data_IF_462180430606
#
_entry.id   IF_462180430606
#
_cell.length_a   1.000
_cell.length_b   1.000
_cell.length_c   1.000
_cell.angle_alpha   90.00
_cell.angle_beta   90.00
_cell.angle_gamma   90.00
#
_symmetry.space_group_name_H-M   'P 1'
#
loop_
_entity.id
_entity.type
_entity.pdbx_description
1 polymer ?
#
# COMPACT_ATOMS: atom_id res chain seq x y z
N UNK A 1 22.13 -5.37 9.88
CA UNK A 1 22.15 -6.68 10.05
C UNK A 1 21.36 -7.43 10.44
N UNK A 2 20.39 -8.35 9.05
CA UNK A 2 19.43 -9.30 9.51
C UNK A 2 19.82 -10.44 10.26
N UNK A 3 19.52 -10.57 11.19
CA UNK A 3 19.52 -12.69 11.91
C UNK A 3 18.21 -13.27 12.19
N UNK A 4 18.35 -14.40 11.39
CA UNK A 4 17.45 -15.03 11.56
C UNK A 4 17.15 -15.97 12.59
N UNK A 5 16.30 -16.18 13.12
CA UNK A 5 16.14 -16.94 14.75
C UNK A 5 16.03 -17.92 14.24
N UNK A 6 16.25 -19.02 14.17
CA UNK A 6 15.93 -20.71 14.12
C UNK A 6 14.48 -21.34 14.44
N UNK A 7 13.87 -20.62 15.37
CA UNK A 7 12.45 -20.49 15.43
C UNK A 7 11.45 -19.80 14.96
N UNK A 8 10.55 -20.38 14.53
CA UNK A 8 9.15 -19.47 14.30
C UNK A 8 8.81 -18.55 15.52
N UNK A 9 7.98 -17.61 14.46
CA UNK A 9 7.69 -16.80 15.90
C UNK A 9 6.15 -16.94 16.42
N UNK A 10 5.77 -18.23 16.03
CA UNK A 10 4.70 -18.96 16.48
C UNK A 10 4.65 -20.26 15.99
N UNK A 11 4.28 -21.21 16.69
CA UNK A 11 4.36 -22.60 16.40
C UNK A 11 3.03 -22.93 15.47
N UNK A 12 3.64 -23.51 14.19
CA UNK A 12 2.61 -24.15 13.36
C UNK A 12 2.48 -25.75 13.50
N UNK A 13 1.09 -26.39 13.12
CA UNK A 13 0.42 -27.62 13.44
C UNK A 13 -0.26 -27.78 12.28
N UNK A 14 0.13 -28.54 11.78
CA UNK A 14 -0.87 -29.22 10.60
C UNK A 14 -1.54 -30.55 10.49
N UNK A 15 -2.70 -30.88 10.76
CA UNK A 15 -3.13 -32.27 11.18
C UNK A 15 -2.85 -33.29 9.94
N UNK A 16 -3.27 -32.66 8.70
CA UNK A 16 -2.93 -33.11 8.03
C UNK A 16 -2.80 -32.53 6.49
N UNK A 17 -2.39 -33.43 5.39
CA UNK A 17 -2.06 -32.52 3.73
C UNK A 17 -3.18 -31.79 3.75
N UNK A 18 -3.23 -30.81 3.01
CA UNK A 18 -4.56 -30.35 1.82
C UNK A 18 -4.14 -28.86 0.65
N UNK A 19 -3.40 -29.72 -0.19
CA UNK A 19 -3.04 -28.72 -1.14
C UNK A 19 -3.60 -27.84 -1.42
N UNK A 20 -5.29 -28.45 -1.63
CA UNK A 20 -5.98 -27.26 -2.45
C UNK A 20 -6.25 -26.05 -0.85
N UNK A 21 -6.24 -26.30 0.46
CA UNK A 21 -6.29 -24.81 1.36
C UNK A 21 -4.67 -24.25 1.19
N UNK A 22 -3.31 -25.07 0.80
CA UNK A 22 -1.90 -24.96 0.43
C UNK A 22 -2.02 -23.60 -0.27
N UNK A 23 -2.51 -23.98 -1.52
CA UNK A 23 -3.43 -23.24 -2.81
C UNK A 23 -3.50 -21.81 -2.65
N UNK A 24 -4.56 -21.28 -1.31
CA UNK A 24 -5.53 -20.39 -0.92
C UNK A 24 -4.85 -19.91 0.06
N UNK A 25 -3.45 -20.59 0.49
CA UNK A 25 -2.77 -19.58 2.03
C UNK A 25 -1.80 -19.12 0.64
N UNK A 26 -1.22 -18.91 -0.31
CA UNK A 26 -0.74 -18.12 -1.29
C UNK A 26 -0.78 -17.31 -1.35
N UNK A 27 -2.69 -16.31 -1.11
CA UNK A 27 -2.59 -15.26 -0.91
C UNK A 27 -1.93 -14.39 -0.22
N UNK A 28 -1.63 -14.93 1.24
CA UNK A 28 -0.71 -14.27 2.20
C UNK A 28 0.95 -14.96 1.96
N UNK A 29 0.84 -15.48 1.05
CA UNK A 29 2.53 -15.55 0.81
C UNK A 29 3.10 -14.52 0.02
N UNK A 30 2.31 -14.84 -1.20
CA UNK A 30 2.85 -13.97 -2.08
C UNK A 30 1.81 -13.29 -2.97
N UNK A 31 1.01 -12.97 -2.52
CA UNK A 31 -0.53 -11.74 -3.03
C UNK A 31 -0.04 -10.44 -2.71
N UNK A 32 -0.92 -10.15 -3.48
CA UNK A 32 -0.79 -8.12 -3.20
C UNK A 32 -1.06 -7.75 -1.59
N UNK A 33 -2.03 -8.15 -0.97
CA UNK A 33 -2.21 -8.02 0.51
C UNK A 33 -1.34 -9.52 1.46
N UNK A 34 -0.33 -9.71 0.94
CA UNK A 34 -0.16 -10.73 2.27
C UNK A 34 1.09 -10.08 2.65
N UNK A 35 1.78 -11.63 3.44
CA UNK A 35 3.30 -10.97 4.20
C UNK A 35 4.17 -10.70 3.32
N UNK A 36 4.97 -10.91 2.23
CA UNK A 36 6.07 -10.30 1.72
C UNK A 36 5.78 -8.54 0.70
N UNK A 37 4.35 -8.59 0.41
CA UNK A 37 4.26 -7.40 -0.06
C UNK A 37 4.16 -6.31 0.90
N UNK A 38 3.30 -7.02 1.94
CA UNK A 38 3.95 -6.04 3.60
C UNK A 38 5.17 -5.72 3.97
N UNK A 39 6.24 -6.62 4.25
CA UNK A 39 7.11 -6.27 4.28
C UNK A 39 8.37 -6.01 3.33
N UNK A 40 7.98 -5.95 2.47
CA UNK A 40 8.94 -5.22 1.31
C UNK A 40 8.00 -3.89 1.24
N UNK A 41 6.96 -3.32 1.42
CA UNK A 41 6.60 -2.11 1.71
C UNK A 41 7.15 -0.93 2.98
N UNK A 42 7.01 -1.88 4.15
CA UNK A 42 7.51 -1.22 5.33
C UNK A 42 8.81 -1.01 5.48
N UNK A 43 9.69 -1.92 5.43
CA UNK A 43 11.31 -1.46 4.71
C UNK A 43 11.53 -0.89 3.68
N UNK A 44 10.91 -0.84 2.13
CA UNK A 44 11.23 0.28 1.76
C UNK A 44 10.39 1.80 2.12
N UNK A 45 9.42 1.72 2.72
CA UNK A 45 9.36 3.11 3.54
C UNK A 45 10.34 3.51 4.60
N UNK A 46 10.96 2.31 5.48
CA UNK A 46 11.34 2.58 6.53
C UNK A 46 12.94 3.22 5.97
N UNK A 47 13.56 2.93 4.89
CA UNK A 47 14.44 3.31 4.07
C UNK A 47 14.25 4.83 4.30
N UNK A 48 13.60 5.44 3.21
CA UNK A 48 13.17 6.48 3.53
C UNK A 48 12.59 7.57 3.95
N UNK A 49 12.26 6.65 5.32
CA UNK A 49 11.35 7.73 6.55
C UNK A 49 12.73 8.54 7.33
N UNK A 50 12.47 9.86 7.53
CA UNK A 50 13.61 10.81 8.19
C UNK A 50 13.26 11.30 9.67
N UNK A 51 12.01 10.84 10.12
CA UNK A 51 11.81 10.36 11.56
C UNK A 51 12.34 9.60 12.01
N UNK A 52 13.50 9.07 13.48
CA UNK A 52 13.89 8.36 13.18
C UNK A 52 12.85 7.16 14.76
N UNK A 53 11.79 7.73 15.18
CA UNK A 53 10.67 7.20 15.71
C UNK A 53 10.23 5.97 14.94
N UNK A 54 9.48 6.88 13.75
CA UNK A 54 8.79 5.54 12.40
C UNK A 54 9.72 5.26 11.70
N UNK A 55 10.59 5.40 11.60
CA UNK A 55 12.01 4.57 10.79
C UNK A 55 11.96 3.15 11.59
N UNK A 56 12.20 3.16 12.83
CA UNK A 56 12.74 2.23 13.72
C UNK A 56 11.16 1.46 13.67
N UNK A 57 10.12 1.77 14.24
CA UNK A 57 8.52 1.18 13.78
C UNK A 57 8.02 0.52 12.99
N UNK A 58 8.79 1.43 11.33
CA UNK A 58 8.76 0.24 9.89
C UNK A 58 9.55 -0.76 9.91
N UNK A 59 10.57 -0.22 10.07
CA UNK A 59 11.95 -1.34 9.89
C UNK A 59 11.24 -2.92 10.78
N UNK A 60 10.90 -2.40 12.21
CA UNK A 60 10.62 -3.54 13.23
C UNK A 60 9.19 -4.05 12.44
N UNK A 61 8.32 -3.66 12.53
CA UNK A 61 6.58 -4.09 11.50
C UNK A 61 7.84 -5.28 10.52
N UNK A 62 8.15 -4.47 9.46
CA UNK A 62 8.45 -5.24 7.99
C UNK A 62 9.18 -6.43 8.69
N UNK A 63 10.54 -6.26 9.62
CA UNK A 63 10.96 -7.56 10.16
C UNK A 63 9.82 -8.90 10.69
N UNK A 64 9.04 -8.05 11.24
CA UNK A 64 7.92 -9.17 11.63
C UNK A 64 7.24 -10.17 10.61
N UNK A 65 6.57 -9.00 9.64
CA UNK A 65 6.16 -9.20 8.15
C UNK A 65 6.99 -10.62 7.41
N UNK A 66 8.34 -10.74 7.75
CA UNK A 66 9.32 -11.89 7.41
C UNK A 66 8.84 -12.96 8.39
N UNK A 67 8.45 -12.95 9.20
CA UNK A 67 8.88 -13.37 10.57
C UNK A 67 7.32 -14.56 10.00
N UNK A 68 6.10 -13.71 9.85
CA UNK A 68 4.72 -14.01 9.39
C UNK A 68 4.80 -14.86 7.97
N UNK A 69 5.54 -14.13 7.07
CA UNK A 69 6.06 -14.90 5.76
C UNK A 69 6.55 -16.62 6.06
N UNK A 70 7.37 -16.78 7.03
CA UNK A 70 7.84 -18.04 7.38
C UNK A 70 6.99 -18.89 7.97
N UNK A 71 6.22 -18.15 8.73
CA UNK A 71 4.77 -19.30 9.50
C UNK A 71 4.02 -19.60 8.30
N UNK A 72 3.60 -18.75 7.57
CA UNK A 72 2.52 -18.91 6.51
C UNK A 72 3.36 -20.28 5.60
N UNK A 73 4.80 -19.93 5.26
CA UNK A 73 5.48 -20.55 4.26
C UNK A 73 5.80 -22.09 4.52
N UNK A 74 5.48 -22.05 6.01
CA UNK A 74 5.87 -23.92 7.05
C UNK A 74 4.46 -24.20 6.76
N UNK A 75 3.26 -23.41 6.68
CA UNK A 75 2.16 -24.21 6.48
C UNK A 75 1.93 -24.73 5.35
N UNK A 76 2.39 -24.04 4.46
CA UNK A 76 1.97 -24.34 3.02
C UNK A 76 2.82 -25.46 2.65
N UNK A 77 4.15 -25.71 3.11
CA UNK A 77 5.19 -26.54 3.06
C UNK A 77 4.28 -28.19 3.92
N UNK A 78 3.71 -27.75 4.84
CA UNK A 78 3.62 -28.87 5.31
C UNK A 78 1.77 -29.22 5.03
N UNK A 79 1.30 -28.92 4.57
CA UNK A 79 -0.17 -29.23 3.84
C UNK A 79 0.47 -29.63 2.12
N UNK A 80 1.57 -29.59 1.59
CA UNK A 80 1.75 -29.62 0.87
C UNK A 80 2.31 -31.42 0.48
N UNK A 81 2.82 -31.56 1.94
CA UNK A 81 3.25 -33.31 2.43
C UNK A 81 2.92 -34.21 1.47
N UNK A 82 3.76 -34.42 0.89
CA UNK A 82 2.94 -35.84 -0.08
C UNK A 82 2.33 -35.69 -1.19
N UNK A 83 1.82 -34.62 -1.62
CA UNK A 83 1.08 -34.29 -2.75
C UNK A 83 1.83 -34.84 -4.08
N UNK A 84 3.65 -35.14 -4.10
CA UNK A 84 3.58 -35.10 -5.25
C UNK A 84 3.31 -36.82 -5.19
N UNK A 85 3.31 -37.62 -3.97
CA UNK A 85 2.80 -38.94 -3.81
C UNK A 85 1.67 -39.26 -4.40
N UNK A 86 0.78 -38.89 -4.23
CA UNK A 86 -0.68 -38.76 -4.27
C UNK A 86 -0.99 -38.54 -5.42
N UNK A 87 -0.15 -37.93 -6.45
CA UNK A 87 -0.38 -37.33 -8.17
C UNK A 87 0.51 -38.66 -8.64
N UNK A 88 1.51 -39.07 -8.06
CA UNK A 88 2.16 -40.32 -8.63
C UNK A 88 0.90 -41.55 -8.99
N UNK A 89 0.63 -41.83 -7.61
CA UNK A 89 -1.00 -42.70 -7.97
C UNK A 89 -1.98 -42.56 -8.60
N UNK A 90 -2.80 -41.09 -8.83
CA UNK A 90 -3.61 -41.11 -9.01
C UNK A 90 -3.14 -40.72 -10.99
N UNK A 91 -1.75 -40.60 -11.08
CA UNK A 91 -1.52 -40.56 -12.63
C UNK A 91 -1.53 -42.04 -13.22
N UNK A 92 -1.38 -43.65 -12.50
CA UNK A 92 -1.92 -44.61 -12.84
C UNK A 92 -3.32 -44.68 -13.42
N UNK A 93 -4.46 -43.98 -12.72
CA UNK A 93 -5.65 -43.91 -13.15
C UNK A 93 -5.81 -42.73 -13.93
N UNK A 94 -6.28 -42.06 -15.18
CA UNK A 94 -6.38 -41.02 -16.18
C UNK A 94 -7.56 -40.28 -15.69
N UNK A 95 -8.51 -41.01 -15.12
CA UNK A 95 -9.45 -40.07 -14.44
C UNK A 95 -9.16 -39.57 -13.24
N UNK A 96 -8.39 -40.19 -12.17
CA UNK A 96 -7.99 -39.43 -10.89
C UNK A 96 -7.06 -38.28 -11.29
N UNK A 97 -6.17 -39.36 -12.10
CA UNK A 97 -5.19 -37.75 -12.43
C UNK A 97 -5.90 -36.55 -13.05
N UNK A 98 -7.00 -36.45 -13.72
CA UNK A 98 -7.45 -35.50 -14.27
C UNK A 98 -8.23 -35.06 -12.92
N UNK A 99 -9.23 -35.25 -12.20
CA UNK A 99 -9.69 -35.25 -10.98
C UNK A 99 -8.52 -34.17 -10.26
N UNK A 100 -7.38 -34.91 -9.67
CA UNK A 100 -6.49 -34.27 -9.19
C UNK A 100 -5.79 -32.79 -9.66
N UNK A 101 -5.99 -32.53 -10.71
CA UNK A 101 -5.47 -31.67 -11.73
C UNK A 101 -6.59 -30.49 -11.40
N UNK A 102 -7.69 -31.14 -12.33
CA UNK A 102 -9.11 -29.81 -11.76
C UNK A 102 -9.86 -29.56 -10.34
N UNK A 103 -9.90 -31.11 -9.66
CA UNK A 103 -10.38 -30.26 -8.43
C UNK A 103 -9.92 -29.57 -7.71
N UNK A 104 -8.12 -30.12 -7.70
CA UNK A 104 -7.93 -29.26 -6.52
C UNK A 104 -7.23 -27.41 -7.00
N UNK A 105 -7.76 -27.00 -8.43
CA UNK A 105 -7.05 -25.96 -8.84
C UNK A 105 -5.77 -26.20 -9.47
N UNK A 106 -4.77 -24.96 -9.41
CA UNK A 106 -3.46 -25.05 -9.37
C UNK A 106 -2.39 -25.80 -8.50
N UNK A 107 -2.87 -26.16 -7.05
CA UNK A 107 -2.41 -26.84 -6.08
C UNK A 107 -1.15 -27.95 -6.10
N UNK A 108 -1.73 -28.83 -7.02
CA UNK A 108 -0.87 -30.02 -7.61
C UNK A 108 0.03 -29.38 -8.47
N UNK A 109 -0.19 -28.45 -9.42
CA UNK A 109 0.49 -28.08 -10.49
C UNK A 109 2.15 -27.36 -9.55
N UNK A 110 1.39 -26.55 -8.86
CA UNK A 110 2.21 -26.11 -7.85
C UNK A 110 3.02 -26.46 -7.01
N UNK A 111 2.69 -27.69 -6.47
CA UNK A 111 3.35 -28.41 -5.65
C UNK A 111 4.26 -29.64 -6.20
N UNK A 112 4.29 -30.11 -7.46
CA UNK A 112 5.08 -30.62 -8.63
C UNK A 112 6.04 -29.79 -8.98
N UNK A 113 5.99 -28.44 -9.65
CA UNK A 113 6.75 -27.68 -10.20
C UNK A 113 7.76 -26.84 -9.13
N UNK A 114 7.47 -26.34 -7.91
CA UNK A 114 8.08 -25.88 -6.75
C UNK A 114 8.63 -26.99 -5.31
N UNK A 115 8.05 -28.22 -5.83
CA UNK A 115 9.13 -29.41 -5.32
C UNK A 115 8.24 -29.02 -3.49
N UNK A 116 7.18 -28.90 -3.12
CA UNK A 116 6.09 -28.32 -2.26
C UNK A 116 5.98 -27.48 -1.16
N UNK A 117 7.00 -27.21 -1.52
CA UNK A 117 7.32 -25.26 -0.83
C UNK A 117 6.51 -24.44 -1.47
N UNK A 118 6.49 -23.01 -0.67
CA UNK A 118 5.45 -22.46 -1.39
C UNK A 118 6.20 -21.44 -2.38
N UNK A 119 4.37 -21.33 -3.03
CA UNK A 119 5.38 -20.63 -4.44
C UNK A 119 5.41 -19.21 -4.66
N UNK A 120 6.57 -18.55 -4.84
CA UNK A 120 5.80 -16.86 -5.01
C UNK A 120 4.77 -16.11 -5.84
N UNK A 121 3.72 -16.80 -5.85
CA UNK A 121 2.42 -16.32 -6.41
C UNK A 121 1.30 -16.25 -5.29
N UNK A 122 0.46 -15.44 -6.01
CA UNK A 122 -0.65 -15.72 -5.00
C UNK A 122 -1.40 -16.80 -5.26
N UNK A 123 -2.54 -16.89 -4.89
CA UNK A 123 -3.52 -17.98 -4.60
C UNK A 123 -3.94 -18.71 -5.84
N UNK A 124 -4.11 -17.45 -6.99
CA UNK A 124 -4.68 -17.51 -8.43
C UNK A 124 -3.52 -18.14 -9.49
N UNK A 125 -2.07 -18.35 -8.78
CA UNK A 125 -0.91 -18.81 -9.47
C UNK A 125 -0.27 -17.20 -10.33
N UNK A 126 -0.70 -16.08 -9.91
CA UNK A 126 -0.03 -14.93 -10.34
C UNK A 126 1.23 -14.67 -9.60
N UNK A 127 2.80 -14.40 -10.28
CA UNK A 127 3.33 -14.10 -9.88
C UNK A 127 3.75 -12.90 -8.44
N UNK A 128 4.16 -13.33 -7.65
CA UNK A 128 4.70 -11.40 -6.77
C UNK A 128 5.45 -10.73 -7.94
N UNK A 129 4.90 -9.44 -7.50
CA UNK A 129 6.03 -8.70 -8.62
C UNK A 129 5.84 -7.32 -7.51
N UNK A 130 6.98 -6.15 -7.31
CA UNK A 130 7.13 -4.96 -6.76
C UNK A 130 5.87 -4.26 -7.14
N UNK A 131 5.22 -4.50 -8.07
CA UNK A 131 4.20 -3.20 -8.14
C UNK A 131 3.19 -3.54 -6.80
N UNK A 132 3.18 -5.11 -6.15
CA UNK A 132 2.38 -4.50 -4.96
C UNK A 132 2.66 -3.76 -3.76
N UNK A 133 4.00 -3.49 -3.99
CA UNK A 133 4.75 -2.27 -3.05
C UNK A 133 4.25 -0.80 -2.93
N UNK A 134 3.25 -0.38 -2.38
CA UNK A 134 3.47 1.07 -2.43
C UNK A 134 4.44 1.51 -1.33
N UNK A 135 5.18 2.80 -1.78
CA UNK A 135 5.92 3.41 -1.22
C UNK A 135 6.08 4.44 -2.19
N UNK A 136 5.62 5.90 -1.45
CA UNK A 136 5.67 7.30 -1.89
C UNK A 136 6.72 8.34 -1.39
N UNK A 137 7.05 8.26 -0.37
CA UNK A 137 8.50 8.96 0.35
C UNK A 137 7.32 9.94 0.76
N UNK A 138 6.04 9.88 1.28
CA UNK A 138 5.78 10.84 2.18
C UNK A 138 4.55 10.04 3.31
N UNK A 139 4.83 10.37 4.34
CA UNK A 139 4.79 9.90 5.43
C UNK A 139 3.39 9.67 5.47
N UNK A 140 2.12 10.91 5.16
CA UNK A 140 1.75 11.08 5.44
C UNK A 140 0.11 9.70 4.82
N UNK A 141 0.46 9.57 3.53
CA UNK A 141 0.64 8.71 2.57
C UNK A 141 0.96 7.37 2.85
N UNK A 142 1.97 6.78 3.03
CA UNK A 142 1.93 5.80 3.51
C UNK A 142 2.12 5.03 4.14
N UNK A 143 1.55 5.66 5.44
CA UNK A 143 0.97 5.12 6.71
C UNK A 143 -1.06 4.92 6.33
N UNK A 144 -1.25 5.79 5.90
CA UNK A 144 -2.95 5.53 5.56
C UNK A 144 -2.65 4.11 4.36
N UNK A 145 -1.82 4.11 3.50
CA UNK A 145 -1.40 2.92 2.50
C UNK A 145 -1.42 1.89 3.11
N UNK A 146 -0.30 1.11 4.33
CA UNK A 146 -0.16 0.75 5.91
C UNK A 146 -1.51 0.23 6.22
N UNK A 147 -1.98 1.19 6.58
CA UNK A 147 -3.48 1.28 7.55
C UNK A 147 -4.23 0.00 6.67
N UNK A 148 -4.40 0.43 5.63
CA UNK A 148 -5.36 -0.42 4.67
C UNK A 148 -4.79 -1.48 4.50
N UNK A 149 -3.64 -1.99 4.03
CA UNK A 149 -2.70 -2.66 3.48
C UNK A 149 -3.05 -4.22 4.98
N UNK A 150 -2.92 -3.91 6.25
CA UNK A 150 -3.30 -4.21 7.29
C UNK A 150 -4.61 -4.73 7.66
N UNK A 151 -5.54 -3.64 7.06
CA UNK A 151 -7.33 -4.03 7.38
C UNK A 151 -7.04 -4.96 6.40
N UNK A 152 -6.77 -5.35 4.97
CA UNK A 152 -6.85 -6.47 3.85
C UNK A 152 -6.43 -7.70 4.25
N UNK A 153 -5.41 -7.82 4.86
CA UNK A 153 -4.64 -9.24 5.23
C UNK A 153 -5.51 -9.33 6.20
N UNK A 154 -5.90 -8.96 7.07
CA UNK A 154 -6.83 -8.90 8.18
C UNK A 154 -7.92 -9.68 7.93
N UNK A 155 -8.55 -9.16 7.04
CA UNK A 155 -10.16 -10.24 6.30
C UNK A 155 -9.78 -11.14 5.85
N UNK A 156 -8.47 -11.19 4.77
CA UNK A 156 -8.23 -12.74 4.56
C UNK A 156 -8.08 -13.63 5.25
N UNK A 157 -6.99 -13.19 6.38
CA UNK A 157 -7.15 -14.56 7.41
C UNK A 157 -8.03 -14.68 8.20
N UNK A 158 -9.45 -14.31 8.25
CA UNK A 158 -10.43 -14.54 8.61
C UNK A 158 -11.17 -15.26 7.91
N UNK A 159 -11.46 -15.03 6.59
CA UNK A 159 -11.69 -15.91 5.76
C UNK A 159 -11.22 -17.27 6.12
N UNK A 160 -9.73 -17.26 5.70
CA UNK A 160 -8.83 -18.07 5.58
C UNK A 160 -9.06 -19.33 6.93
N UNK A 161 -9.26 -18.68 7.92
CA UNK A 161 -10.08 -19.21 9.88
C UNK A 161 -11.04 -20.10 9.05
N UNK A 162 -12.08 -19.38 8.67
CA UNK A 162 -13.47 -19.90 8.50
C UNK A 162 -13.85 -20.85 7.57
N UNK A 163 -12.77 -21.26 6.07
CA UNK A 163 -12.47 -22.27 5.49
C UNK A 163 -12.15 -24.02 5.84
N UNK A 164 -11.49 -23.71 6.76
CA UNK A 164 -10.32 -25.04 7.33
C UNK A 164 -11.01 -25.13 8.79
N UNK A 165 -10.85 -26.63 8.73
CA UNK A 165 -11.51 -27.26 10.38
C UNK A 165 -10.10 -27.64 11.07
N UNK A 166 -8.73 -27.44 10.49
CA UNK A 166 -7.62 -27.76 10.94
C UNK A 166 -7.60 -27.02 12.30
N UNK A 167 -7.38 -27.03 13.64
CA UNK A 167 -7.11 -26.53 14.80
C UNK A 167 -6.07 -25.46 14.93
N UNK A 168 -4.72 -26.85 14.34
CA UNK A 168 -3.38 -25.97 14.64
C UNK A 168 -3.46 -24.99 13.22
N UNK A 169 -3.87 -24.62 12.18
CA UNK A 169 -3.77 -23.92 11.14
C UNK A 169 -5.00 -22.83 11.96
N UNK A 170 -5.73 -22.87 12.22
CA UNK A 170 -7.01 -21.64 12.85
C UNK A 170 -5.95 -20.83 14.01
N UNK A 171 -5.06 -21.83 15.02
CA UNK A 171 -4.91 -21.43 16.51
C UNK A 171 -3.58 -20.33 15.52
N UNK A 172 -2.58 -20.82 14.46
CA UNK A 172 -1.15 -19.76 13.62
C UNK A 172 -2.52 -18.66 13.17
N UNK A 173 -3.27 -18.84 12.13
CA UNK A 173 -4.06 -17.79 11.27
C UNK A 173 -4.99 -16.81 12.42
N UNK A 174 -4.84 -17.27 13.56
CA UNK A 174 -5.32 -16.17 14.48
C UNK A 174 -4.69 -15.44 15.25
N UNK A 175 -3.62 -16.00 15.61
CA UNK A 175 -2.25 -14.94 15.99
C UNK A 175 -2.04 -14.12 14.87
N UNK A 176 -1.37 -14.62 13.50
CA UNK A 176 -1.28 -13.68 12.32
C UNK A 176 -2.18 -12.53 12.37
N UNK A 177 -3.73 -13.20 12.24
CA UNK A 177 -4.61 -12.16 12.10
C UNK A 177 -4.74 -10.97 13.23
N UNK A 178 -4.25 -11.46 14.67
CA UNK A 178 -4.35 -10.36 15.55
C UNK A 178 -3.07 -9.61 15.37
N UNK A 179 -1.96 -10.00 15.09
CA UNK A 179 -0.74 -9.06 14.67
C UNK A 179 -1.01 -7.95 13.80
N UNK A 180 -2.10 -8.38 12.25
CA UNK A 180 -2.12 -7.39 11.49
C UNK A 180 -2.87 -5.98 12.30
N UNK A 181 -3.93 -6.58 13.56
CA UNK A 181 -4.61 -5.87 13.98
C UNK A 181 -3.74 -4.67 14.99
N UNK A 182 -2.51 -5.48 14.97
CA UNK A 182 -1.57 -4.93 16.28
C UNK A 182 -0.77 -3.73 15.53
N UNK A 183 -0.41 -4.32 14.54
CA UNK A 183 0.27 -3.14 13.23
C UNK A 183 -0.60 -2.37 12.66
N UNK A 184 -1.74 -2.35 12.11
CA UNK A 184 -2.64 -1.16 12.26
C UNK A 184 -2.95 -0.43 13.07
N UNK A 185 -2.56 -0.44 14.39
CA UNK A 185 -3.02 0.43 15.35
C UNK A 185 -1.79 1.09 15.90
N UNK A 186 -0.37 0.34 15.09
CA UNK A 186 0.72 1.37 15.39
C UNK A 186 0.86 1.96 14.21
N UNK A 187 0.57 2.21 13.32
CA UNK A 187 0.36 3.17 12.16
C UNK A 187 -0.60 4.00 12.22
N UNK A 188 -2.32 3.67 12.68
CA UNK A 188 -2.61 4.59 12.95
C UNK A 188 -2.19 5.73 14.16
N UNK A 189 -1.30 5.46 14.97
CA UNK A 189 -0.82 6.43 16.30
C UNK A 189 0.13 7.32 15.38
N UNK A 190 0.94 6.31 14.83
CA UNK A 190 2.06 7.22 14.20
C UNK A 190 1.41 8.01 13.01
N UNK A 191 0.43 8.00 12.51
CA UNK A 191 -0.59 8.58 11.50
C UNK A 191 -0.80 10.31 12.51
N UNK A 192 -1.67 9.88 13.82
CA UNK A 192 -1.91 10.58 14.81
C UNK A 192 -0.90 12.00 15.36
N UNK A 193 0.41 11.36 15.38
CA UNK A 193 1.34 12.10 15.45
C UNK A 193 1.51 13.42 14.11
N UNK A 194 1.31 13.24 12.99
CA UNK A 194 1.39 13.85 12.08
C UNK A 194 0.35 15.05 11.91
N UNK A 195 1.47 16.41 11.19
CA UNK A 195 0.69 17.17 10.88
C UNK A 195 -0.50 17.24 9.80
N UNK A 196 -1.71 18.06 9.66
CA UNK A 196 -3.06 18.26 8.72
C UNK A 196 -2.06 17.87 7.06
N UNK A 197 -2.77 17.84 6.30
CA UNK A 197 -2.38 17.14 5.25
C UNK A 197 -1.85 18.44 4.50
N UNK A 198 -2.98 19.77 5.07
CA UNK A 198 -2.85 21.03 4.56
C UNK A 198 -1.94 22.20 5.83
N UNK A 199 -0.93 21.91 6.02
CA UNK A 199 -0.10 22.98 6.75
C UNK A 199 0.31 24.07 6.62
N UNK A 200 -0.44 25.13 7.61
CA UNK A 200 0.04 26.78 6.77
C UNK A 200 1.18 27.20 6.20
N UNK A 201 0.59 27.87 5.05
CA UNK A 201 1.58 28.02 4.23
C UNK A 201 2.18 27.30 3.01
N UNK A 202 1.60 26.19 2.93
CA UNK A 202 2.19 24.96 2.08
C UNK A 202 0.84 24.85 1.03
N UNK A 203 0.14 25.43 0.90
CA UNK A 203 -0.72 24.90 0.05
C UNK A 203 -1.08 25.12 -1.79
N UNK A 204 -1.19 23.18 -1.47
CA UNK A 204 -1.26 22.94 -3.63
C UNK A 204 -1.78 23.46 -4.10
N UNK A 205 -2.85 23.60 -3.46
CA UNK A 205 -4.74 23.97 -4.22
C UNK A 205 -5.38 25.18 -3.40
N UNK A 206 -6.50 24.77 -3.71
CA UNK A 206 -7.29 25.27 -3.10
C UNK A 206 -8.30 24.73 -2.42
N UNK A 207 -7.36 25.29 -0.99
CA UNK A 207 -7.79 24.47 0.36
C UNK A 207 -9.66 24.29 0.51
N UNK A 208 -10.11 25.35 0.10
CA UNK A 208 -11.85 25.83 0.19
C UNK A 208 -12.46 24.40 -0.12
N UNK A 209 -11.91 23.60 -1.29
CA UNK A 209 -12.29 22.50 -2.11
C UNK A 209 -12.31 21.23 -0.98
N UNK A 210 -11.46 21.24 0.18
CA UNK A 210 -11.07 19.75 1.26
C UNK A 210 -12.50 19.33 1.93
N UNK A 211 -13.03 20.66 2.21
CA UNK A 211 -14.38 19.93 3.13
C UNK A 211 -15.73 20.19 2.24
N UNK A 212 -15.21 20.41 1.28
CA UNK A 212 -16.67 20.29 -0.08
C UNK A 212 -16.66 18.74 -0.52
N UNK A 213 -18.22 18.44 0.44
CA UNK A 213 -18.85 17.33 -0.67
C UNK A 213 -19.58 17.80 -1.22
N UNK A 214 -19.65 16.88 -2.74
CA UNK A 214 -20.36 17.04 -4.12
C UNK A 214 -21.51 16.19 -4.23
N UNK A 215 -22.57 16.59 -3.89
CA UNK A 215 -23.72 15.35 -3.91
C UNK A 215 -23.79 15.08 -5.43
N UNK A 216 -23.08 13.88 -6.17
CA UNK A 216 -23.63 13.63 -7.06
C UNK A 216 -24.31 12.59 -7.58
N UNK A 217 -24.29 11.60 -6.78
CA UNK A 217 -25.49 10.36 -6.44
C UNK A 217 -26.59 10.38 -5.83
N UNK A 218 -27.74 10.69 -6.85
CA UNK A 218 -28.86 11.44 -6.50
C UNK A 218 -29.79 10.50 -6.33
N UNK A 219 -30.80 10.54 -5.89
CA UNK A 219 -32.28 9.62 -5.91
C UNK A 219 -32.78 9.18 -4.51
N UNK A 220 -33.64 8.34 -4.20
CA UNK A 220 -34.50 7.69 -2.96
C UNK A 220 -33.35 7.08 -2.70
N UNK A 221 -32.92 7.44 -1.36
CA UNK A 221 -31.84 6.65 -0.59
C UNK A 221 -30.74 7.81 -0.26
N UNK A 222 -30.54 8.85 -0.83
CA UNK A 222 -29.22 9.75 0.21
C UNK A 222 -29.17 9.35 1.40
N UNK A 223 -28.28 9.28 2.15
CA UNK A 223 -27.91 9.44 3.44
C UNK A 223 -27.03 9.94 3.77
N UNK A 224 -27.40 10.92 4.92
CA UNK A 224 -26.15 11.77 5.77
C UNK A 224 -25.65 11.13 6.89
N UNK A 225 -24.48 11.51 7.05
CA UNK A 225 -23.62 10.86 8.25
C UNK A 225 -22.03 12.08 8.08
N UNK A 226 -21.70 11.10 9.17
CA UNK A 226 -20.03 12.36 9.55
C UNK A 226 -19.44 12.53 7.99
N UNK A 227 -19.09 12.01 7.53
CA UNK A 227 -18.73 11.43 6.06
C UNK A 227 -19.15 13.16 5.20
N UNK A 228 -20.37 13.94 4.89
CA UNK A 228 -21.23 14.54 4.08
C UNK A 228 -21.83 15.52 4.78
N UNK A 229 -22.20 15.52 6.68
CA UNK A 229 -22.40 16.73 7.05
C UNK A 229 -21.72 16.87 8.38
N UNK A 230 -22.22 17.96 9.13
CA UNK A 230 -21.51 18.95 10.01
C UNK A 230 -21.01 19.85 9.92
N UNK A 231 -20.45 20.10 10.84
CA UNK A 231 -19.70 21.98 10.89
C UNK A 231 -18.53 21.73 10.49
N UNK A 232 -17.78 20.56 9.91
CA UNK A 232 -16.43 20.65 8.63
C UNK A 232 -16.95 20.18 7.52
N UNK A 233 -18.07 20.26 7.20
CA UNK A 233 -18.39 19.85 5.68
C UNK A 233 -19.27 21.09 5.29
N UNK A 234 -18.70 21.48 3.98
CA UNK A 234 -19.50 22.55 3.03
C UNK A 234 -20.53 21.22 1.89
N UNK A 235 -21.80 21.32 2.02
CA UNK A 235 -22.30 20.03 1.18
C UNK A 235 -22.94 21.34 -0.03
N UNK A 236 -22.70 20.86 -1.25
CA UNK A 236 -23.31 20.96 -2.47
C UNK A 236 -24.38 19.88 -3.05
N UNK A 237 -25.65 20.25 -3.18
CA UNK A 237 -26.88 19.33 -3.48
C UNK A 237 -26.90 19.60 -5.07
N UNK A 238 -27.83 19.09 -5.73
CA UNK A 238 -27.72 18.34 -6.91
C UNK A 238 -28.09 19.66 -8.18
N UNK A 239 -28.23 20.74 -7.45
CA UNK A 239 -28.18 21.80 -8.50
C UNK A 239 -26.84 22.56 -9.00
N UNK A 240 -26.24 23.16 -7.84
CA UNK A 240 -25.16 23.35 -7.05
C UNK A 240 -24.03 22.81 -7.82
N UNK A 241 -24.07 21.35 -7.62
CA UNK A 241 -23.25 19.93 -8.36
C UNK A 241 -23.18 20.21 -9.85
N UNK A 242 -23.81 20.67 -10.21
CA UNK A 242 -24.31 20.32 -12.24
C UNK A 242 -23.59 21.46 -12.64
N UNK A 243 -23.43 22.81 -11.67
CA UNK A 243 -22.24 23.94 -11.97
C UNK A 243 -20.54 23.52 -12.00
N UNK A 244 -19.85 24.28 -12.69
CA UNK A 244 -18.60 24.17 -12.45
C UNK A 244 -18.36 24.76 -10.90
N UNK A 245 -17.84 23.94 -10.19
CA UNK A 245 -17.04 24.83 -9.18
C UNK A 245 -16.24 26.00 -8.57
N UNK A 246 -15.83 26.41 -9.47
CA UNK A 246 -15.06 27.69 -9.60
C UNK A 246 -16.10 28.96 -9.90
N UNK A 247 -16.76 28.50 -10.33
CA UNK A 247 -17.80 29.72 -11.10
C UNK A 247 -17.33 30.09 -12.62
N UNK A 248 -16.77 29.16 -12.72
CA UNK A 248 -16.86 29.07 -14.96
C UNK A 248 -17.75 29.16 -15.47
N UNK A 249 -17.76 28.98 -16.66
CA UNK A 249 -18.30 28.73 -18.42
C UNK A 249 -18.08 26.62 -18.17
N UNK A 250 -17.05 26.12 -17.52
CA UNK A 250 -16.92 24.72 -17.70
C UNK A 250 -16.32 23.99 -18.88
N UNK A 251 -16.27 25.46 -19.76
CA UNK A 251 -15.42 24.94 -21.03
C UNK A 251 -14.32 24.37 -20.91
N UNK A 252 -13.29 23.63 -21.59
CA UNK A 252 -12.11 23.69 -22.29
C UNK A 252 -11.44 24.55 -23.13
N UNK A 253 -10.65 25.05 -22.68
CA UNK A 253 -9.61 25.92 -24.05
C UNK A 253 -8.34 25.71 -23.49
N UNK A 254 -7.64 25.96 -24.81
CA UNK A 254 -6.28 26.19 -25.09
C UNK A 254 -5.76 27.57 -24.07
N UNK A 255 -6.10 28.66 -24.09
CA UNK A 255 -5.92 29.69 -23.20
C UNK A 255 -6.43 30.12 -22.23
N UNK A 256 -5.93 30.12 -21.44
CA UNK A 256 -6.00 29.85 -19.62
C UNK A 256 -6.78 31.77 -19.35
N UNK A 257 -8.07 32.13 -18.65
CA UNK A 257 -8.19 33.06 -18.51
C UNK A 257 -7.23 34.08 -17.36
N UNK A 258 -7.16 35.18 -17.56
CA UNK A 258 -5.86 35.73 -16.78
C UNK A 258 -6.24 35.97 -15.77
N UNK A 259 -7.01 35.08 -14.91
CA UNK A 259 -7.28 35.24 -13.44
C UNK A 259 -6.56 33.73 -12.99
N UNK A 260 -7.44 32.87 -13.61
CA UNK A 260 -6.91 31.64 -13.79
C UNK A 260 -5.19 31.03 -14.21
N UNK A 261 -4.62 31.92 -15.15
CA UNK A 261 -3.29 31.76 -15.50
C UNK A 261 -2.78 32.78 -14.18
N UNK A 262 -2.79 33.73 -13.49
CA UNK A 262 -2.62 34.04 -12.69
C UNK A 262 -2.54 33.55 -11.18
N UNK A 263 -3.52 32.85 -10.72
CA UNK A 263 -3.45 31.44 -9.85
C UNK A 263 -2.53 30.58 -10.17
N UNK A 264 -2.69 29.48 -11.27
CA UNK A 264 -1.57 28.55 -11.40
C UNK A 264 -0.05 29.62 -11.55
N UNK A 265 0.47 30.80 -11.91
CA UNK A 265 1.15 31.50 -11.75
C UNK A 265 1.46 31.44 -10.32
N UNK A 266 0.70 31.83 -9.04
CA UNK A 266 1.34 31.70 -7.85
C UNK A 266 0.97 30.74 -7.29
N UNK A 267 0.31 29.49 -7.90
CA UNK A 267 1.14 27.96 -7.42
C UNK A 267 1.97 27.75 -7.59
N UNK A 268 2.35 28.08 -8.54
CA UNK A 268 4.09 27.36 -9.30
C UNK A 268 5.22 28.51 -8.51
N UNK A 269 4.79 29.50 -8.32
CA UNK A 269 5.80 30.26 -7.81
C UNK A 269 6.31 29.92 -6.08
N UNK A 270 4.67 29.44 -5.48
CA UNK A 270 4.83 28.51 -3.96
C UNK A 270 5.98 27.58 -4.26
N UNK A 271 5.64 26.56 -4.94
CA UNK A 271 6.29 25.40 -5.61
C UNK A 271 7.93 25.42 -5.30
N UNK A 272 7.89 26.91 -6.32
CA UNK A 272 9.26 26.90 -6.20
C UNK A 272 10.31 27.66 -5.17
N UNK A 273 9.22 28.32 -4.57
CA UNK A 273 9.76 29.36 -3.19
C UNK A 273 10.04 28.24 -1.95
N UNK A 274 9.41 26.88 -1.79
CA UNK A 274 9.56 25.76 -0.64
C UNK A 274 10.25 24.11 -1.58
N UNK A 275 11.17 24.26 -2.26
CA UNK A 275 11.90 23.57 -2.78
C UNK A 275 12.32 22.39 -1.71
N UNK A 276 12.54 22.31 -0.61
CA UNK A 276 12.67 21.85 0.27
C UNK A 276 11.41 20.88 1.03
N UNK A 277 10.66 21.38 1.05
CA UNK A 277 9.02 21.07 1.28
C UNK A 277 7.81 20.09 0.51
N UNK A 278 7.51 19.31 0.63
CA UNK A 278 6.26 18.97 -0.26
C UNK A 278 5.00 20.12 0.26
N UNK A 279 4.74 20.77 -1.00
CA UNK A 279 3.66 22.01 -0.65
C UNK A 279 2.20 21.42 -0.07
N UNK A 280 2.27 19.51 -0.34
CA UNK A 280 0.96 19.43 -0.21
C UNK A 280 0.73 19.01 1.21
N UNK A 281 1.74 17.98 1.68
CA UNK A 281 1.92 17.47 3.13
C UNK A 281 2.70 18.01 3.87
N UNK A 282 3.63 18.87 3.37
CA UNK A 282 4.59 19.41 4.69
C UNK A 282 6.07 18.69 5.00
N UNK A 283 5.66 17.84 4.24
CA UNK A 283 7.10 16.79 4.39
C UNK A 283 8.05 17.53 4.12
N UNK A 284 9.61 16.99 4.25
CA UNK A 284 10.92 17.35 4.15
C UNK A 284 11.27 16.70 2.92
N UNK A 285 11.51 17.53 1.99
CA UNK A 285 12.07 16.67 0.33
C UNK A 285 13.43 16.30 0.83
N UNK A 286 14.15 17.52 1.56
CA UNK A 286 15.80 18.00 1.14
C UNK A 286 16.43 17.56 2.70
N UNK A 287 15.75 17.90 3.89
CA UNK A 287 16.45 17.95 5.17
C UNK A 287 16.24 17.24 5.92
N UNK A 288 16.15 16.01 5.49
CA UNK A 288 16.51 15.16 6.96
C UNK A 288 17.47 14.77 7.68
N UNK A 289 17.34 13.95 8.90
CA UNK A 289 18.32 14.27 9.87
C UNK A 289 19.23 12.72 9.23
N UNK A 290 20.28 13.86 8.92
CA UNK A 290 21.38 12.66 8.49
C UNK A 290 21.12 12.39 6.72
N UNK A 291 20.32 13.52 5.64
CA UNK A 291 20.62 13.96 4.57
C UNK A 291 21.25 15.56 4.72
N UNK A 292 22.40 15.27 4.87
CA UNK A 292 23.12 16.53 4.67
C UNK A 292 22.76 17.56 4.03
N UNK A 293 21.51 18.33 4.73
CA UNK A 293 21.38 19.38 4.28
C UNK A 293 21.70 20.38 3.29
N UNK A 294 21.02 19.85 1.81
CA UNK A 294 22.07 20.66 1.21
C UNK A 294 21.59 22.29 1.01
N UNK A 295 22.39 22.96 1.73
CA UNK A 295 21.52 24.45 1.76
C UNK A 295 21.78 24.88 0.12
N UNK A 296 20.68 26.17 0.04
CA UNK A 296 20.98 26.38 -1.30
C UNK A 296 22.66 27.17 -1.13
N UNK A 297 23.39 27.26 -0.29
CA UNK A 297 24.66 27.17 -1.21
C UNK A 297 25.49 26.52 -1.14
N UNK A 298 24.73 25.31 -1.00
CA UNK A 298 25.84 24.05 -1.98
C UNK A 298 25.50 23.66 -3.26
N UNK A 299 23.97 23.87 -3.70
CA UNK A 299 23.54 24.53 -4.72
C UNK A 299 23.77 25.35 -5.60
N UNK A 300 25.58 25.45 -6.43
CA UNK A 300 25.53 25.86 -7.32
C UNK A 300 25.00 25.23 -8.58
N UNK A 301 24.20 23.99 -8.34
CA UNK A 301 23.53 23.42 -9.32
C UNK A 301 22.07 24.13 -9.95
N UNK A 302 21.46 24.45 -8.66
CA UNK A 302 19.99 25.16 -8.80
C UNK A 302 19.59 26.58 -9.64
N UNK A 303 21.30 27.56 -9.39
CA UNK A 303 21.57 28.48 -9.46
C UNK A 303 21.94 28.62 -11.37
N UNK A 304 22.97 27.46 -11.65
CA UNK A 304 23.21 26.87 -12.87
C UNK A 304 22.15 26.13 -13.67
N UNK A 305 21.04 25.51 -13.02
CA UNK A 305 20.05 24.58 -13.97
C UNK A 305 18.86 26.26 -13.94
N UNK A 306 18.97 26.87 -13.32
CA UNK A 306 18.14 28.22 -13.59
C UNK A 306 18.35 29.34 -14.97
N UNK A 307 19.74 29.20 -14.79
CA UNK A 307 20.50 29.91 -15.81
C UNK A 307 21.03 29.62 -17.14
N UNK A 308 20.95 28.43 -16.74
CA UNK A 308 21.04 26.96 -18.58
C UNK A 308 19.46 26.93 -19.03
N UNK A 309 18.62 27.37 -18.27
CA UNK A 309 16.87 27.37 -18.35
C UNK A 309 16.44 28.82 -19.02
N UNK A 310 17.39 29.53 -18.59
CA UNK A 310 16.85 31.14 -18.95
C UNK A 310 17.40 31.21 -20.47
N UNK A 311 18.97 30.83 -20.64
CA UNK A 311 19.61 30.69 -21.80
C UNK A 311 19.73 29.73 -22.84
N UNK A 312 18.45 29.04 -22.52
CA UNK A 312 17.83 27.26 -23.44
C UNK A 312 16.46 28.79 -24.19
N UNK A 313 15.68 29.29 -23.24
CA UNK A 313 14.19 29.97 -23.75
C UNK A 313 15.25 31.03 -24.91
N UNK A 314 16.37 31.91 -23.87
CA UNK A 314 16.64 33.09 -25.56
C UNK A 314 17.08 32.64 -26.69
N UNK A 315 17.66 31.06 -26.47
CA UNK A 315 18.20 30.94 -27.96
C UNK A 315 16.93 29.92 -28.70
N UNK A 316 16.06 29.71 -28.14
CA UNK A 316 14.74 29.80 -28.91
C UNK A 316 13.27 30.61 -29.68
N UNK A 317 13.99 32.26 -29.39
CA UNK A 317 13.18 32.92 -29.25
C UNK A 317 13.99 33.79 -30.59
N UNK A 318 14.91 33.31 -31.26
CA UNK A 318 15.65 33.42 -32.62
C UNK A 318 15.13 32.69 -33.94
#
# INVERSE_FOLDING_TARGET
>A
MFMHNKRLQYTVRVSQPDPALASLLLEQFGGPDGELAAAMRYFTQGLAEEDPGRKDMLLDIATEELSHLEVIGSIVAMLNKGAKGALSEAAMEEADLYMAINAGGNSHTQSILYGGGPALTNSSGVPWTAAYVDSRGDPGCDLRSNIAAESRAKIIYERLINITDDPGIKDALGFLMTREVAHQKSFEKALYTMKDNFPPGKLPGLARYANLYVNTSQGEGDMDGPWNSGDQWDRLDEIEAALPLDGGDGVASVDLPAQASASVGAMADRLRSAPDENPTTGADLGAGPGAGRVTSADHGGAQDMAEAARAARENMSD
#
